data_IF_358758728321
#
_entry.id   IF_358758728321
#
_cell.length_a   1.000
_cell.length_b   1.000
_cell.length_c   1.000
_cell.angle_alpha   90.00
_cell.angle_beta   90.00
_cell.angle_gamma   90.00
#
_symmetry.space_group_name_H-M   'P 1'
#
loop_
_entity.id
_entity.type
_entity.pdbx_description
1 polymer ?
#
# COMPACT_ATOMS: atom_id res chain seq x y z
N UNK A 1 22.02 0.49 -1.22
CA UNK A 1 21.33 1.30 -1.19
C UNK A 1 20.30 0.93 -0.20
N UNK A 2 19.26 1.87 0.13
CA UNK A 2 18.23 2.22 0.64
C UNK A 2 17.34 0.70 0.48
N UNK A 3 16.78 0.16 1.69
CA UNK A 3 16.22 -0.69 1.81
C UNK A 3 14.33 -0.20 1.43
N UNK A 4 13.95 -0.97 0.72
CA UNK A 4 12.38 -0.09 0.41
C UNK A 4 11.22 -1.32 0.55
N UNK A 5 10.06 -1.06 1.59
CA UNK A 5 8.99 -2.17 1.99
C UNK A 5 7.64 -2.40 1.13
N UNK A 6 6.89 -3.08 1.17
CA UNK A 6 5.84 -3.26 0.20
C UNK A 6 4.20 -4.19 1.26
N UNK A 7 3.95 -3.49 1.76
CA UNK A 7 3.00 -4.17 2.68
C UNK A 7 1.42 -4.74 1.81
N UNK A 8 1.08 -5.75 1.65
CA UNK A 8 -0.58 -6.29 1.62
C UNK A 8 -1.04 -6.19 3.36
N UNK A 9 -1.98 -5.32 3.41
CA UNK A 9 -2.29 -5.22 4.81
C UNK A 9 -3.69 -6.13 5.04
N UNK A 10 -3.88 -6.79 6.28
CA UNK A 10 -4.97 -7.51 6.56
C UNK A 10 -5.84 -6.37 6.96
N UNK A 11 -6.73 -7.11 8.36
CA UNK A 11 -7.61 -6.38 9.26
C UNK A 11 -6.50 -6.35 10.28
N UNK A 12 -7.12 -5.79 11.56
CA UNK A 12 -6.47 -6.26 13.16
C UNK A 12 -6.12 -7.54 13.31
N UNK A 13 -7.58 -8.20 12.76
CA UNK A 13 -7.53 -9.93 13.26
C UNK A 13 -6.84 -10.94 12.16
N UNK A 14 -6.43 -10.29 11.22
CA UNK A 14 -5.93 -11.39 10.31
C UNK A 14 -4.44 -10.99 10.27
N UNK A 15 -3.37 -11.47 9.56
CA UNK A 15 -2.20 -11.32 9.17
C UNK A 15 -2.13 -10.33 8.23
N UNK A 16 -1.00 -9.81 7.95
CA UNK A 16 -0.42 -8.68 7.10
C UNK A 16 0.77 -9.49 6.53
N UNK A 17 0.96 -8.96 4.92
CA UNK A 17 2.62 -9.92 4.41
C UNK A 17 3.01 -8.31 4.17
N UNK A 18 4.33 -9.01 4.20
CA UNK A 18 5.52 -7.79 4.00
C UNK A 18 6.69 -8.76 2.73
N UNK A 19 6.72 -7.28 2.15
CA UNK A 19 7.80 -8.08 0.85
C UNK A 19 8.79 -6.81 1.21
N UNK A 20 10.46 -7.30 1.77
CA UNK A 20 11.18 -6.26 1.71
C UNK A 20 12.19 -6.32 0.55
N UNK A 21 12.57 -5.44 -0.11
CA UNK A 21 12.89 -4.67 -1.48
C UNK A 21 14.40 -4.27 -1.17
N UNK A 22 15.89 -4.97 -1.41
CA UNK A 22 17.04 -4.50 -1.62
C UNK A 22 17.79 -4.97 -2.83
N UNK A 23 18.46 -4.10 -3.26
CA UNK A 23 19.11 -4.46 -4.55
C UNK A 23 18.35 -5.24 -5.53
N UNK A 24 17.09 -5.42 -5.68
CA UNK A 24 16.18 -5.83 -6.55
C UNK A 24 16.19 -7.29 -5.58
N UNK A 25 16.21 -7.75 -4.75
CA UNK A 25 16.03 -9.25 -3.97
C UNK A 25 15.08 -9.13 -2.92
N UNK A 26 14.07 -9.65 -3.13
CA UNK A 26 12.69 -9.75 -2.09
C UNK A 26 12.80 -10.41 -1.18
N UNK A 27 13.44 -10.43 -0.01
CA UNK A 27 12.41 -11.06 1.64
C UNK A 27 11.23 -10.86 1.80
N UNK A 28 10.85 -12.00 2.80
CA UNK A 28 9.54 -11.99 2.60
C UNK A 28 9.28 -12.19 4.61
N UNK A 29 8.01 -11.43 4.90
CA UNK A 29 7.90 -11.64 6.64
C UNK A 29 6.09 -11.59 6.44
N UNK A 30 5.79 -11.35 7.65
CA UNK A 30 4.17 -11.22 7.83
C UNK A 30 3.92 -11.06 9.39
N UNK A 31 2.71 -9.96 9.52
CA UNK A 31 3.01 -9.45 11.29
C UNK A 31 1.71 -9.05 11.44
N UNK A 32 0.96 -9.21 12.29
CA UNK A 32 -0.39 -8.85 13.15
C UNK A 32 -0.42 -6.99 13.61
N UNK A 33 -1.39 -6.45 12.16
CA UNK A 33 -1.28 -5.18 12.35
C UNK A 33 -1.97 -4.98 13.68
N UNK A 34 -1.38 -4.05 15.05
CA UNK A 34 -2.53 -2.94 15.62
C UNK A 34 -2.14 -1.87 15.35
N UNK A 35 -3.06 -1.01 16.04
CA UNK A 35 -2.63 0.72 16.26
C UNK A 35 -1.05 1.35 16.87
N UNK A 36 -0.92 0.29 17.74
CA UNK A 36 0.50 0.64 18.59
C UNK A 36 1.51 0.16 17.65
N UNK A 37 1.23 -0.92 17.03
CA UNK A 37 2.17 -1.50 15.91
C UNK A 37 1.87 -1.52 14.22
N UNK A 38 2.08 0.02 13.54
CA UNK A 38 1.06 0.36 12.89
C UNK A 38 2.18 -0.44 11.40
N UNK A 39 3.16 -0.62 11.62
CA UNK A 39 4.17 -0.96 10.76
C UNK A 39 5.02 -2.55 11.43
N UNK A 40 5.54 -3.30 10.22
CA UNK A 40 6.48 -4.80 10.68
C UNK A 40 7.88 -4.02 11.09
N UNK A 41 8.06 -5.37 12.15
CA UNK A 41 9.55 -4.94 12.68
C UNK A 41 10.28 -4.77 11.10
N UNK A 42 11.35 -4.04 11.27
CA UNK A 42 12.72 -3.80 10.49
C UNK A 42 13.57 -5.08 10.43
N UNK A 43 13.71 -5.11 9.20
CA UNK A 43 14.42 -6.49 8.79
C UNK A 43 15.89 -6.43 9.40
N UNK A 44 16.10 -5.29 9.76
CA UNK A 44 17.06 -5.38 10.43
C UNK A 44 17.61 -4.12 11.62
N UNK A 45 18.10 -3.58 12.77
CA UNK A 45 18.51 -2.46 13.60
C UNK A 45 18.81 -1.63 12.60
N UNK A 46 19.66 -1.62 12.02
CA UNK A 46 21.02 -0.73 11.54
C UNK A 46 20.12 -0.13 10.30
N UNK A 47 19.40 -0.59 9.61
CA UNK A 47 18.96 -0.26 8.20
C UNK A 47 17.21 -0.49 8.06
N UNK A 48 16.33 0.57 8.28
CA UNK A 48 15.07 0.73 8.00
C UNK A 48 14.70 1.10 6.68
N UNK A 49 13.61 0.62 6.15
CA UNK A 49 12.80 1.29 5.15
C UNK A 49 13.08 2.13 4.88
N UNK A 50 13.24 3.24 3.83
CA UNK A 50 13.30 4.32 3.65
C UNK A 50 11.83 4.44 3.12
N UNK A 51 10.75 4.11 2.26
CA UNK A 51 9.82 4.28 1.44
C UNK A 51 8.85 2.62 1.87
N UNK A 52 7.27 2.95 1.99
CA UNK A 52 6.95 1.49 2.37
C UNK A 52 5.38 1.52 1.42
N UNK A 53 5.19 0.98 0.71
CA UNK A 53 3.70 1.01 -0.11
C UNK A 53 3.19 0.27 0.53
N UNK A 54 1.96 0.19 0.73
CA UNK A 54 0.73 0.23 1.66
C UNK A 54 -0.55 -0.61 0.56
N UNK A 55 -1.18 -1.45 0.42
CA UNK A 55 -2.34 -1.98 -0.19
C UNK A 55 -3.21 -1.89 0.91
N UNK A 56 -3.72 -0.66 1.62
CA UNK A 56 -5.17 -0.22 2.47
C UNK A 56 -5.73 1.54 2.07
N UNK A 57 -6.76 1.28 2.15
CA UNK A 57 -6.74 2.59 2.05
C UNK A 57 -6.58 3.71 2.89
N UNK A 58 -5.70 5.00 2.54
CA UNK A 58 -5.04 5.93 3.07
C UNK A 58 -5.99 6.51 3.89
N UNK A 59 -7.10 6.98 3.86
CA UNK A 59 -8.49 7.60 3.87
C UNK A 59 -9.83 7.87 3.30
N UNK A 60 -10.38 8.63 3.89
CA UNK A 60 -11.82 8.51 3.05
C UNK A 60 -12.07 9.90 2.37
N UNK A 61 -13.12 9.61 1.76
CA UNK A 61 -13.49 10.94 0.77
C UNK A 61 -13.58 12.60 1.34
N UNK A 62 -13.49 13.39 0.70
CA UNK A 62 -13.44 14.95 1.23
C UNK A 62 -15.23 14.49 1.53
N UNK A 63 -15.56 15.78 2.64
CA UNK A 63 -16.52 15.83 2.88
C UNK A 63 -17.47 16.36 1.78
N UNK A 64 -18.98 15.95 1.81
CA UNK A 64 -19.93 15.57 0.64
C UNK A 64 -19.33 14.92 -0.43
N UNK A 65 -18.71 14.05 -0.54
CA UNK A 65 -17.94 13.08 -1.51
C UNK A 65 -17.99 11.54 -0.92
N UNK A 66 -18.90 10.87 -1.72
CA UNK A 66 -18.88 9.33 -1.23
C UNK A 66 -17.51 8.28 -2.11
N UNK A 67 -16.36 8.96 -2.72
CA UNK A 67 -15.50 8.17 -3.03
C UNK A 67 -14.12 9.21 -3.46
N UNK A 68 -13.19 8.75 -2.96
CA UNK A 68 -11.90 9.36 -3.18
C UNK A 68 -11.70 9.75 -4.59
N UNK A 69 -10.86 10.36 -5.31
CA UNK A 69 -10.23 10.94 -6.56
C UNK A 69 -9.55 10.35 -7.09
N UNK A 70 -8.76 9.46 -6.08
CA UNK A 70 -7.51 8.20 -6.17
C UNK A 70 -8.36 7.30 -6.88
N UNK A 71 -9.67 6.44 -6.18
CA UNK A 71 -9.84 5.60 -6.43
C UNK A 71 -10.65 5.76 -7.48
N UNK A 72 -11.44 6.86 -7.77
CA UNK A 72 -12.01 6.78 -9.21
C UNK A 72 -10.84 6.65 -10.30
N UNK A 73 -10.10 7.61 -10.23
CA UNK A 73 -8.44 7.66 -11.10
C UNK A 73 -7.90 6.49 -11.71
N UNK A 74 -7.71 4.98 -10.34
CA UNK A 74 -7.20 4.08 -10.45
C UNK A 74 -8.22 3.00 -11.41
N UNK A 75 -9.39 3.51 -11.18
CA UNK A 75 -10.61 2.58 -11.07
C UNK A 75 -10.28 1.59 -10.40
N UNK A 76 -10.58 1.68 -9.25
CA UNK A 76 -10.57 0.05 -7.88
C UNK A 76 -11.55 -0.03 -7.81
N UNK A 77 -12.17 -1.20 -7.38
CA UNK A 77 -13.53 -1.83 -7.20
C UNK A 77 -14.54 -1.10 -6.08
N UNK A 78 -13.94 -0.21 -5.10
CA UNK A 78 -14.69 0.69 -3.83
C UNK A 78 -15.17 2.21 -4.72
N UNK A 79 -16.40 1.87 -5.52
CA UNK A 79 -17.22 2.51 -5.71
C UNK A 79 -17.43 3.68 -4.72
N UNK A 80 -17.90 3.11 -3.62
CA UNK A 80 -18.27 3.82 -2.37
C UNK A 80 -17.75 3.35 -1.03
N UNK A 81 -17.44 4.61 -0.54
CA UNK A 81 -16.44 4.66 1.01
C UNK A 81 -17.26 5.16 2.03
N UNK A 82 -17.13 4.78 3.29
CA UNK A 82 -17.97 5.55 4.54
C UNK A 82 -16.84 6.98 4.47
N UNK A 83 -18.13 7.89 5.02
CA UNK A 83 -17.55 9.27 5.00
C UNK A 83 -17.31 9.58 6.89
N UNK A 84 -17.79 8.78 7.54
CA UNK A 84 -17.30 9.22 8.77
C UNK A 84 -17.02 8.06 9.34
N UNK A 85 -16.58 7.63 10.93
CA UNK A 85 -16.26 6.50 11.31
C UNK A 85 -17.76 5.63 11.59
N UNK A 86 -18.83 6.88 12.31
CA UNK A 86 -20.10 5.82 12.23
C UNK A 86 -20.06 5.15 11.18
N UNK A 87 -20.63 5.67 9.45
CA UNK A 87 -20.90 4.98 8.61
C UNK A 87 -20.04 3.80 8.47
N UNK A 88 -18.94 3.67 8.90
CA UNK A 88 -18.10 2.81 8.76
C UNK A 88 -18.41 1.25 9.47
N UNK A 89 -18.67 1.84 10.94
CA UNK A 89 -19.28 1.30 11.72
C UNK A 89 -20.69 -0.19 11.33
N UNK A 90 -20.68 0.50 10.64
CA UNK A 90 -22.64 -0.13 10.07
C UNK A 90 -22.11 -0.41 8.63
N UNK A 91 -20.76 -0.74 8.19
CA UNK A 91 -20.71 -0.84 6.71
C UNK A 91 -20.40 -2.06 6.45
N UNK A 92 -21.07 -2.81 5.45
CA UNK A 92 -21.35 -4.64 5.61
C UNK A 92 -20.32 -5.26 4.99
N UNK A 93 -19.02 -4.76 3.66
CA UNK A 93 -17.63 -5.27 3.02
C UNK A 93 -16.80 -4.90 3.33
N UNK A 94 -15.46 -5.22 3.18
CA UNK A 94 -14.01 -4.67 3.85
C UNK A 94 -13.99 -3.79 4.90
N UNK A 95 -14.89 -3.48 5.85
CA UNK A 95 -14.96 -2.93 6.70
C UNK A 95 -13.70 -2.88 7.60
N UNK A 96 -13.00 -3.96 8.00
CA UNK A 96 -11.64 -3.96 8.55
C UNK A 96 -10.65 -3.79 8.26
N UNK A 97 -10.70 -3.92 6.51
CA UNK A 97 -9.56 -3.44 6.15
C UNK A 97 -9.25 -2.05 5.90
N UNK A 98 -10.85 -1.12 5.54
CA UNK A 98 -10.81 0.01 5.94
C UNK A 98 -10.32 0.29 7.01
N UNK A 99 -10.99 -0.02 8.10
CA UNK A 99 -10.39 0.11 9.34
C UNK A 99 -9.22 0.31 9.60
N UNK A 100 -8.59 -0.72 9.36
CA UNK A 100 -6.88 -0.79 9.51
C UNK A 100 -6.29 -0.10 8.75
N UNK A 101 -6.92 0.32 7.47
CA UNK A 101 -6.04 1.11 6.51
C UNK A 101 -6.12 2.30 7.27
N UNK A 102 -7.23 3.42 7.69
CA UNK A 102 -7.38 4.33 7.87
C UNK A 102 -6.91 4.46 9.73
N UNK A 103 -6.79 3.86 10.34
CA UNK A 103 -6.04 3.51 11.68
C UNK A 103 -4.74 3.65 11.56
N UNK A 104 -4.32 2.85 10.31
CA UNK A 104 -2.84 2.77 10.12
C UNK A 104 -2.17 4.21 9.87
N UNK A 105 -2.55 4.91 8.71
CA UNK A 105 -2.44 6.14 8.39
C UNK A 105 -2.23 7.49 9.30
N UNK A 106 -3.61 7.14 9.94
CA UNK A 106 -3.45 8.50 11.32
C UNK A 106 -2.55 8.18 12.20
N UNK A 107 -2.83 7.16 12.62
CA UNK A 107 -1.35 6.77 14.01
C UNK A 107 -0.15 7.33 13.55
N UNK A 108 0.49 6.76 12.34
CA UNK A 108 1.82 7.13 11.55
C UNK A 108 1.80 8.79 11.72
N UNK A 109 0.95 9.36 11.15
CA UNK A 109 1.17 11.18 10.91
C UNK A 109 0.81 11.88 12.53
N UNK A 110 -0.16 11.09 13.20
CA UNK A 110 -0.17 11.91 14.42
C UNK A 110 0.80 11.52 15.47
N UNK A 111 1.04 10.48 15.56
CA UNK A 111 2.21 9.85 16.02
C UNK A 111 3.58 10.68 15.75
N UNK A 112 3.92 10.97 14.31
CA UNK A 112 5.03 11.50 13.20
C UNK A 112 5.64 10.41 13.45
N UNK A 113 5.27 9.15 13.01
CA UNK A 113 5.98 8.20 13.07
C UNK A 113 6.25 7.89 11.76
N UNK A 114 6.05 8.64 9.80
CA UNK A 114 6.19 8.29 8.83
C UNK A 114 5.72 9.67 8.61
N UNK A 115 7.11 9.88 7.61
CA UNK A 115 6.12 10.80 6.14
C UNK A 115 5.38 10.67 5.50
N UNK A 116 3.86 11.50 5.54
CA UNK A 116 3.11 10.83 4.33
C UNK A 116 3.06 11.79 3.49
N UNK A 117 2.98 11.56 1.83
CA UNK A 117 3.38 12.31 0.97
C UNK A 117 2.10 13.38 0.37
N UNK A 118 2.50 15.01 0.57
CA UNK A 118 1.15 15.73 0.42
C UNK A 118 1.00 16.41 1.94
N UNK A 119 1.43 15.55 3.30
CA UNK A 119 1.38 16.30 4.27
C UNK A 119 2.44 17.13 4.96
N UNK A 120 2.55 17.67 6.17
CA UNK A 120 3.36 18.74 6.42
C UNK A 120 4.30 17.21 7.00
N UNK A 121 5.35 17.28 6.63
CA UNK A 121 6.94 15.66 7.35
C UNK A 121 6.62 15.96 8.81
N UNK A 122 7.11 15.04 8.84
CA UNK A 122 7.26 14.05 10.79
C UNK A 122 8.77 14.93 10.66
N UNK A 123 9.13 15.09 11.97
CA UNK A 123 10.16 15.29 12.58
C UNK A 123 11.53 14.39 12.77
N UNK A 124 12.33 14.52 12.06
CA UNK A 124 13.18 13.26 12.22
C UNK A 124 13.21 12.36 11.28
N UNK A 125 14.33 11.32 11.25
CA UNK A 125 14.64 10.35 10.24
C UNK A 125 13.73 8.85 9.91
N UNK A 126 12.14 8.69 9.88
CA UNK A 126 11.26 8.19 9.22
C UNK A 126 11.40 7.79 7.94
N UNK A 127 10.34 7.09 7.93
CA UNK A 127 10.67 6.16 6.75
C UNK A 127 9.05 7.06 5.79
N UNK A 128 9.08 7.13 4.59
CA UNK A 128 8.44 7.67 3.57
C UNK A 128 6.97 6.54 3.50
N UNK A 129 5.63 6.90 3.97
CA UNK A 129 4.84 5.70 4.43
C UNK A 129 3.29 6.00 3.36
N UNK A 130 3.01 5.70 2.13
CA UNK A 130 2.05 5.70 0.84
C UNK A 130 0.78 4.83 1.16
N UNK A 131 -0.65 5.12 0.76
CA UNK A 131 -0.97 3.97 -0.31
C UNK A 131 -0.53 3.66 -1.42
N UNK A 132 -0.90 2.49 -1.95
CA UNK A 132 -0.40 2.01 -3.28
C UNK A 132 -1.66 1.02 -3.75
N UNK A 133 -2.05 0.25 -4.76
CA UNK A 133 -3.14 -0.32 -5.02
C UNK A 133 -1.91 -1.57 -6.19
N UNK A 134 -1.91 -2.88 -6.33
CA UNK A 134 -1.45 -3.93 -6.57
C UNK A 134 -1.49 -4.03 -8.07
N UNK A 135 -2.64 -4.05 -7.89
CA UNK A 135 -3.60 -4.09 -9.71
C UNK A 135 -3.10 -2.89 -10.18
N UNK A 136 -3.51 -1.47 -10.11
CA UNK A 136 -3.00 -0.35 -10.49
C UNK A 136 -1.73 -0.09 -11.07
N UNK A 137 -0.97 -1.14 -9.94
CA UNK A 137 0.73 -0.58 -10.37
C UNK A 137 0.99 -1.79 -11.55
N UNK A 138 0.62 -2.92 -11.13
CA UNK A 138 0.41 -4.29 -12.60
C UNK A 138 -0.03 -3.84 -13.53
N UNK A 139 -1.19 -3.00 -14.16
CA UNK A 139 -1.48 -2.62 -15.24
C UNK A 139 -1.09 -1.58 -15.38
N UNK A 140 -0.05 -0.31 -14.50
CA UNK A 140 0.56 0.70 -15.27
C UNK A 140 2.22 0.30 -15.77
N UNK A 141 2.60 -0.96 -15.19
CA UNK A 141 4.04 -1.45 -15.93
C UNK A 141 3.57 -2.31 -16.60
N UNK A 142 2.70 -3.42 -17.46
CA UNK A 142 2.82 -4.03 -18.14
C UNK A 142 1.53 -3.91 -18.99
N UNK A 143 0.47 -2.90 -19.24
CA UNK A 143 -0.40 -2.30 -19.96
C UNK A 143 -0.05 -2.82 -21.80
N UNK A 144 -1.12 -3.74 -22.41
CA UNK A 144 -0.97 -4.06 -23.47
C UNK A 144 -0.24 -5.46 -23.84
N UNK A 145 -0.08 -6.06 -22.32
CA UNK A 145 0.52 -7.67 -22.40
C UNK A 145 -0.52 -8.29 -21.93
N UNK A 146 -0.46 -10.00 -22.47
CA UNK A 146 -1.70 -10.54 -22.19
C UNK A 146 -2.26 -10.48 -21.06
N UNK A 147 -3.66 -11.27 -21.06
CA UNK A 147 -4.64 -10.90 -19.53
C UNK A 147 -3.75 -11.52 -18.71
N UNK A 148 -4.05 -10.76 -17.57
CA UNK A 148 -3.30 -11.03 -16.38
C UNK A 148 -4.22 -11.66 -15.95
N UNK A 149 -4.01 -13.13 -15.22
CA UNK A 149 -5.22 -13.70 -14.95
C UNK A 149 -5.52 -13.60 -13.09
N UNK A 150 -6.99 -13.93 -13.04
CA UNK A 150 -7.84 -12.99 -11.91
C UNK A 150 -7.04 -13.87 -10.75
N UNK A 151 -7.07 -13.36 -9.51
CA UNK A 151 -6.54 -13.04 -8.90
C UNK A 151 -7.40 -14.26 -7.64
N UNK A 152 -9.02 -13.96 -7.69
CA UNK A 152 -10.08 -14.65 -7.16
C UNK A 152 -9.93 -15.97 -7.79
N UNK A 153 -9.95 -15.93 -9.01
CA UNK A 153 -10.64 -17.34 -10.15
C UNK A 153 -9.25 -18.42 -10.09
N UNK A 154 -7.86 -17.93 -10.93
CA UNK A 154 -6.89 -18.78 -10.69
C UNK A 154 -5.71 -18.29 -10.01
N UNK A 155 -5.75 -18.40 -8.91
CA UNK A 155 -4.94 -17.50 -8.07
C UNK A 155 -3.45 -18.00 -8.11
N UNK A 156 -3.11 -19.61 -8.58
CA UNK A 156 -2.15 -19.94 -8.58
C UNK A 156 -1.11 -19.37 -10.12
N UNK A 157 -1.91 -19.42 -11.15
CA UNK A 157 -1.92 -18.68 -12.16
C UNK A 157 -1.03 -17.14 -12.06
N UNK A 158 -1.93 -16.23 -11.51
CA UNK A 158 -2.05 -15.49 -10.96
C UNK A 158 -0.41 -15.13 -10.29
N UNK A 159 -0.01 -16.38 -8.95
CA UNK A 159 0.98 -15.81 -8.67
C UNK A 159 2.12 -16.10 -9.86
N UNK A 160 2.20 -17.20 -10.49
CA UNK A 160 2.98 -17.72 -11.97
C UNK A 160 3.47 -16.77 -13.18
N UNK A 161 1.97 -16.12 -13.36
CA UNK A 161 2.48 -14.75 -14.23
C UNK A 161 2.71 -13.47 -13.79
N UNK A 162 2.55 -13.15 -12.71
CA UNK A 162 3.55 -11.60 -11.68
C UNK A 162 4.84 -11.73 -11.51
N UNK A 163 5.14 -13.08 -10.95
CA UNK A 163 6.25 -13.46 -10.67
C UNK A 163 7.30 -13.50 -11.72
N UNK A 164 6.84 -13.93 -12.76
CA UNK A 164 7.97 -14.00 -14.32
C UNK A 164 7.88 -12.38 -14.94
N UNK A 165 6.46 -11.86 -14.50
CA UNK A 165 6.68 -10.54 -15.42
C UNK A 165 8.10 -9.82 -14.16
N UNK A 166 7.82 -9.82 -12.50
CA UNK A 166 9.15 -9.44 -11.63
C UNK A 166 9.98 -9.70 -12.54
N UNK A 167 10.78 -11.24 -12.26
CA UNK A 167 11.59 -11.72 -12.84
C UNK A 167 12.64 -11.16 -13.85
N UNK A 168 11.69 -10.99 -15.14
CA UNK A 168 11.88 -10.68 -16.17
C UNK A 168 12.60 -8.88 -16.37
N UNK A 169 11.99 -8.16 -15.39
CA UNK A 169 12.01 -6.86 -15.11
C UNK A 169 13.29 -6.78 -13.85
N UNK A 170 13.92 -7.95 -13.59
CA UNK A 170 15.14 -7.88 -13.14
C UNK A 170 15.42 -8.10 -11.66
N UNK A 171 14.08 -8.57 -11.24
CA UNK A 171 13.70 -8.67 -9.52
C UNK A 171 14.33 -10.57 -9.50
N UNK A 172 15.17 -10.65 -8.17
CA UNK A 172 15.36 -11.80 -7.41
C UNK A 172 14.16 -12.20 -6.75
N UNK A 173 13.56 -13.59 -6.70
CA UNK A 173 12.24 -13.64 -6.00
C UNK A 173 12.53 -14.95 -5.87
N UNK A 174 12.72 -15.24 -3.99
CA UNK A 174 12.97 -16.65 -3.78
C UNK A 174 11.67 -17.03 -3.36
N UNK A 175 11.17 -18.25 -4.97
CA UNK A 175 9.69 -18.50 -5.18
C UNK A 175 9.54 -19.08 -4.13
N UNK A 176 10.18 -20.45 -3.77
CA UNK A 176 9.63 -21.24 -2.07
C UNK A 176 8.94 -20.35 -1.15
N UNK A 177 8.90 -19.27 -0.73
CA UNK A 177 7.91 -18.03 -0.39
C UNK A 177 7.04 -17.64 -0.38
N UNK A 178 6.79 -17.31 -2.15
CA UNK A 178 5.66 -17.03 -2.85
C UNK A 178 4.69 -18.10 -3.23
N UNK A 179 3.75 -18.24 -1.47
CA UNK A 179 2.68 -19.44 -2.05
C UNK A 179 1.42 -18.77 -2.13
N UNK A 180 0.66 -17.44 -2.00
CA UNK A 180 -0.13 -16.73 -2.26
C UNK A 180 -0.15 -15.52 -2.63
N UNK A 181 -1.63 -15.26 -3.16
CA UNK A 181 -1.70 -13.84 -3.83
C UNK A 181 -1.30 -12.90 -2.43
N UNK A 182 -1.18 -12.63 -1.74
CA UNK A 182 -1.17 -11.49 -0.39
C UNK A 182 0.47 -11.42 -0.88
N UNK A 183 1.16 -12.28 -0.78
CA UNK A 183 2.74 -12.44 -1.36
C UNK A 183 2.82 -11.60 -2.61
N UNK A 184 2.22 -11.91 -3.39
CA UNK A 184 2.63 -11.41 -4.86
C UNK A 184 2.03 -9.71 -4.88
N UNK A 185 0.60 -9.13 -4.33
CA UNK A 185 0.47 -7.79 -3.51
C UNK A 185 1.46 -7.22 -2.98
N UNK A 186 1.86 -7.65 -1.88
CA UNK A 186 2.94 -6.98 -1.31
C UNK A 186 4.62 -7.00 -2.22
N UNK A 187 4.88 -7.52 -2.97
CA UNK A 187 6.08 -7.09 -4.11
C UNK A 187 5.74 -6.01 -4.80
N UNK A 188 4.21 -6.06 -5.08
CA UNK A 188 3.87 -4.90 -6.16
C UNK A 188 3.88 -3.44 -5.47
N UNK A 189 3.21 -3.74 -3.96
CA UNK A 189 4.07 -2.79 -2.98
C UNK A 189 5.17 -2.02 -3.12
N UNK A 190 6.05 -3.05 -2.58
CA UNK A 190 7.54 -2.93 -2.95
C UNK A 190 8.07 -2.27 -4.08
N UNK A 191 7.37 -2.77 -5.46
CA UNK A 191 8.10 -2.35 -6.41
C UNK A 191 7.25 -0.50 -6.74
N UNK A 192 6.00 0.04 -5.65
CA UNK A 192 5.81 1.29 -5.80
C UNK A 192 7.08 2.35 -5.24
N UNK A 193 7.06 1.11 -4.26
CA UNK A 193 8.02 2.09 -3.12
C UNK A 193 9.20 2.00 -3.85
N UNK A 194 10.20 1.41 -4.51
CA UNK A 194 11.08 1.76 -5.37
C UNK A 194 11.24 2.75 -5.98
N UNK A 195 9.75 2.77 -6.78
CA UNK A 195 9.66 3.93 -7.89
C UNK A 195 9.97 4.62 -7.52
N UNK A 196 9.04 5.12 -6.27
CA UNK A 196 8.99 6.56 -5.45
C UNK A 196 10.62 7.00 -5.28
N UNK A 197 11.34 5.47 -4.06
CA UNK A 197 12.57 5.97 -3.81
C UNK A 197 13.40 6.56 -4.49
N UNK A 198 13.21 6.52 -6.01
CA UNK A 198 13.93 7.32 -7.12
C UNK A 198 13.91 8.19 -7.84
N UNK A 199 12.61 8.59 -7.76
CA UNK A 199 11.97 9.58 -8.55
C UNK A 199 12.63 10.97 -7.31
N UNK A 200 12.39 12.20 -8.34
CA UNK A 200 12.47 13.57 -7.42
C UNK A 200 11.15 13.77 -6.75
N UNK A 201 10.36 13.67 -6.61
CA UNK A 201 8.77 13.66 -6.22
C UNK A 201 8.10 12.59 -6.28
N UNK A 202 7.00 12.87 -6.41
CA UNK A 202 5.95 11.57 -6.90
C UNK A 202 6.06 11.23 -7.98
N UNK A 203 6.13 9.54 -8.29
CA UNK A 203 5.92 9.42 -9.76
C UNK A 203 4.71 9.41 -10.76
N UNK A 204 5.35 9.46 -11.90
CA UNK A 204 4.33 9.70 -13.11
C UNK A 204 3.15 9.12 -12.90
N UNK A 205 2.92 7.66 -12.39
CA UNK A 205 1.46 7.10 -12.74
C UNK A 205 0.87 7.29 -11.10
N UNK A 206 0.91 8.26 -10.30
CA UNK A 206 0.67 8.33 -9.32
C UNK A 206 -0.92 9.18 -9.65
N UNK A 207 -2.04 8.71 -8.93
CA UNK A 207 -3.54 9.85 -9.05
C UNK A 207 -3.76 9.97 -7.58
N UNK A 208 -4.49 10.84 -7.68
CA UNK A 208 -5.17 11.21 -6.75
C UNK A 208 -5.26 12.42 -6.19
N UNK A 209 -4.69 13.14 -4.73
CA UNK A 209 -5.18 14.71 -4.73
C UNK A 209 -4.15 14.66 -3.66
N UNK A 210 -3.57 15.83 -2.93
CA UNK A 210 -2.71 16.25 -1.59
C UNK A 210 -3.51 15.92 -0.19
N UNK A 211 -3.45 14.60 0.26
CA UNK A 211 -4.38 14.76 1.33
C UNK A 211 -4.46 15.18 2.26
N UNK A 212 -5.67 15.61 3.41
CA UNK A 212 -5.99 16.49 4.20
C UNK A 212 -6.35 15.70 5.45
N UNK A 213 -5.52 16.45 6.81
CA UNK A 213 -5.75 15.92 7.87
C UNK A 213 -7.46 16.72 8.70
N UNK A 214 -8.18 15.59 8.91
CA UNK A 214 -9.55 15.51 9.76
C UNK A 214 -9.52 15.45 11.21
N UNK A 215 -9.08 16.43 11.96
CA UNK A 215 -8.89 16.25 13.43
C UNK A 215 -10.26 15.63 14.08
N UNK A 216 -11.37 16.26 13.80
CA UNK A 216 -12.73 15.89 14.05
C UNK A 216 -12.83 14.07 13.90
N UNK A 217 -12.97 13.68 12.69
CA UNK A 217 -13.13 12.47 12.63
C UNK A 217 -11.97 11.39 12.85
N UNK A 218 -10.45 12.40 12.94
CA UNK A 218 -8.99 11.39 13.17
C UNK A 218 -9.03 10.62 12.38
N UNK A 219 -8.97 11.28 10.57
CA UNK A 219 -8.94 10.48 9.51
C UNK A 219 -8.12 11.63 8.87
N UNK A 220 -7.54 10.68 7.41
CA UNK A 220 -6.99 11.60 6.24
C UNK A 220 -8.30 11.62 5.55
N UNK A 221 -8.37 12.90 5.12
CA UNK A 221 -9.14 12.91 3.51
C UNK A 221 -8.37 13.26 2.55
N UNK A 222 -9.12 12.10 1.39
CA UNK A 222 -8.44 12.03 0.03
C UNK A 222 -7.08 11.20 0.25
N UNK A 223 -5.95 11.67 -0.75
CA UNK A 223 -4.59 10.73 -0.69
C UNK A 223 -4.37 10.69 -2.07
N UNK A 224 -3.02 9.99 -2.13
CA UNK A 224 -2.51 9.37 -3.43
C UNK A 224 -2.43 8.25 -3.32
N UNK A 225 -2.96 7.41 -4.49
CA UNK A 225 -2.34 6.15 -4.84
C UNK A 225 -1.58 6.49 -5.72
N UNK A 226 0.00 5.90 -5.03
CA UNK A 226 1.33 6.11 -5.74
C UNK A 226 1.64 4.72 -6.95
N UNK A 227 2.30 5.12 -7.66
CA UNK A 227 2.32 4.41 -8.42
C UNK A 227 3.16 4.49 -9.84
N UNK A 228 4.15 3.88 -10.36
CA UNK A 228 5.34 3.77 -10.99
C UNK A 228 4.76 4.62 -12.79
#
# INVERSE_FOLDING_TARGET
MSIVAGIDVGTFHTKSYVAWLRDREFTFGSYRLSPERPLPERPSAAEGPSHIGVDAPQGLPKQGFTVRRADREANTPTKRLPTTWSELSRWPVYRGLIEAGITLFWRLYEDGKADIPGLPGAKGPVATVFETYPRYVLRRLWQGRRPIPSKRKTPAEYIAAVTRLLSRAGYTIPLRHVTETHHVDAMLCAVAAEAFSRSKGLPGGTVGERPLADPVERVLREGYIVSP
#
